data_IF_928081906572
#
_entry.id   IF_928081906572
#
_cell.length_a   1.000
_cell.length_b   1.000
_cell.length_c   1.000
_cell.angle_alpha   90.00
_cell.angle_beta   90.00
_cell.angle_gamma   90.00
#
_symmetry.space_group_name_H-M   'P 1'
#
loop_
_entity.id
_entity.type
_entity.pdbx_description
1 polymer ?
#
# COMPACT_ATOMS: atom_id res chain seq x y z
N UNK A 1 -31.14 -57.36 -45.73
CA UNK A 1 -31.80 -57.11 -44.27
C UNK A 1 -31.15 -57.12 -42.92
N UNK A 2 -30.54 -56.67 -42.64
CA UNK A 2 -29.89 -56.23 -41.71
C UNK A 2 -30.00 -55.06 -40.74
N UNK A 3 -31.23 -54.77 -40.33
CA UNK A 3 -31.69 -54.01 -39.39
C UNK A 3 -30.83 -53.52 -38.18
N UNK A 4 -30.27 -52.42 -38.15
CA UNK A 4 -29.45 -52.36 -36.89
C UNK A 4 -30.41 -51.84 -35.50
N UNK A 5 -31.37 -52.28 -34.82
CA UNK A 5 -31.93 -52.44 -33.60
C UNK A 5 -31.56 -51.47 -32.58
N UNK A 6 -31.09 -49.88 -33.16
CA UNK A 6 -30.68 -49.28 -32.14
C UNK A 6 -31.61 -49.26 -30.69
N UNK A 7 -31.47 -49.98 -29.60
CA UNK A 7 -31.78 -49.76 -28.29
C UNK A 7 -31.30 -48.61 -27.79
N UNK A 8 -31.72 -47.20 -28.17
CA UNK A 8 -31.88 -46.15 -27.39
C UNK A 8 -32.55 -46.70 -25.60
N UNK A 9 -32.06 -47.35 -24.63
CA UNK A 9 -32.70 -47.34 -23.74
C UNK A 9 -32.52 -45.92 -22.99
N UNK A 10 -33.41 -45.20 -23.16
CA UNK A 10 -33.93 -43.83 -22.23
C UNK A 10 -33.72 -43.88 -20.96
N UNK A 11 -32.65 -44.17 -20.25
CA UNK A 11 -32.39 -44.20 -18.60
C UNK A 11 -33.56 -42.83 -18.29
N UNK A 12 -34.86 -42.72 -18.28
CA UNK A 12 -35.42 -41.95 -17.82
C UNK A 12 -35.12 -41.78 -16.37
N UNK A 13 -34.09 -40.81 -16.00
CA UNK A 13 -34.26 -40.63 -14.38
C UNK A 13 -35.28 -40.18 -13.55
N UNK A 14 -35.60 -40.51 -12.25
CA UNK A 14 -36.98 -40.02 -12.04
C UNK A 14 -37.17 -38.87 -11.86
N UNK A 15 -38.12 -37.92 -12.04
CA UNK A 15 -38.07 -36.50 -12.68
C UNK A 15 -37.47 -35.60 -11.05
N UNK A 16 -37.43 -36.32 -10.23
CA UNK A 16 -37.28 -35.73 -8.60
C UNK A 16 -35.55 -35.33 -8.88
N UNK A 17 -34.54 -36.65 -9.73
CA UNK A 17 -33.67 -37.05 -9.93
C UNK A 17 -33.17 -35.90 -10.84
N UNK A 18 -33.06 -36.16 -11.81
CA UNK A 18 -33.13 -34.47 -12.51
C UNK A 18 -33.37 -33.47 -12.05
N UNK A 19 -34.14 -32.86 -11.62
CA UNK A 19 -34.28 -31.12 -10.75
C UNK A 19 -33.14 -31.29 -9.55
N UNK A 20 -32.79 -32.57 -8.50
CA UNK A 20 -31.74 -32.41 -7.88
C UNK A 20 -30.25 -32.18 -8.84
N UNK A 21 -30.14 -32.88 -9.84
CA UNK A 21 -29.37 -32.44 -10.59
C UNK A 21 -29.31 -31.08 -11.76
N UNK A 22 -30.02 -30.66 -11.94
CA UNK A 22 -30.30 -29.29 -13.01
C UNK A 22 -30.33 -28.44 -11.43
N UNK A 23 -30.69 -28.21 -10.10
CA UNK A 23 -30.00 -27.23 -8.86
C UNK A 23 -29.12 -27.49 -8.45
N UNK A 24 -28.22 -28.86 -8.61
CA UNK A 24 -26.55 -29.10 -8.08
C UNK A 24 -26.32 -28.09 -9.27
N UNK A 25 -26.13 -28.22 -10.22
CA UNK A 25 -25.47 -27.83 -11.53
C UNK A 25 -25.95 -25.80 -11.34
N UNK A 26 -27.02 -25.83 -11.15
CA UNK A 26 -27.08 -24.15 -10.99
C UNK A 26 -26.68 -23.54 -9.44
N UNK A 27 -26.55 -24.65 -8.49
CA UNK A 27 -26.01 -23.70 -6.87
C UNK A 27 -24.27 -23.68 -7.42
N UNK A 28 -23.85 -24.71 -8.16
CA UNK A 28 -22.20 -24.28 -8.25
C UNK A 28 -22.07 -23.26 -9.58
N UNK A 29 -22.74 -23.19 -10.67
CA UNK A 29 -22.95 -21.91 -11.38
C UNK A 29 -22.82 -20.68 -10.79
N UNK A 30 -23.82 -20.54 -9.47
CA UNK A 30 -24.43 -19.24 -8.95
C UNK A 30 -22.77 -19.48 -7.90
N UNK A 31 -21.73 -20.05 -7.49
CA UNK A 31 -20.96 -20.34 -6.42
C UNK A 31 -19.83 -19.86 -7.07
N UNK A 32 -19.82 -20.10 -8.18
CA UNK A 32 -18.43 -19.63 -9.36
C UNK A 32 -18.82 -18.12 -9.69
N UNK A 33 -19.81 -18.05 -9.97
CA UNK A 33 -20.50 -16.39 -10.09
C UNK A 33 -19.97 -15.52 -8.79
N UNK A 34 -20.72 -15.91 -7.89
CA UNK A 34 -19.97 -15.19 -6.57
C UNK A 34 -18.38 -15.31 -6.38
N UNK A 35 -18.01 -16.07 -6.91
CA UNK A 35 -16.54 -16.01 -6.18
C UNK A 35 -15.71 -15.46 -7.32
N UNK A 36 -16.10 -15.01 -9.00
CA UNK A 36 -15.34 -14.16 -9.55
C UNK A 36 -15.76 -13.05 -9.25
N UNK A 37 -16.36 -12.70 -8.83
CA UNK A 37 -17.57 -11.30 -8.08
C UNK A 37 -16.20 -10.34 -7.36
N UNK A 38 -16.21 -11.57 -6.67
CA UNK A 38 -14.94 -11.34 -5.32
C UNK A 38 -14.03 -11.26 -5.38
N UNK A 39 -13.63 -12.13 -6.66
CA UNK A 39 -12.30 -12.32 -7.26
C UNK A 39 -11.80 -10.44 -7.70
N UNK A 40 -13.20 -10.08 -8.59
CA UNK A 40 -12.77 -9.01 -8.68
C UNK A 40 -12.43 -7.37 -8.09
N UNK A 41 -14.02 -7.83 -7.44
CA UNK A 41 -13.53 -6.87 -6.19
C UNK A 41 -12.28 -6.63 -5.17
N UNK A 42 -11.92 -8.06 -5.01
CA UNK A 42 -10.47 -8.09 -4.34
C UNK A 42 -9.45 -7.40 -4.97
N UNK A 43 -9.45 -7.61 -6.61
CA UNK A 43 -8.35 -7.25 -7.25
C UNK A 43 -8.33 -5.81 -7.41
N UNK A 44 -9.44 -4.77 -7.29
CA UNK A 44 -9.74 -3.56 -7.29
C UNK A 44 -9.53 -3.10 -6.44
N UNK A 45 -9.64 -3.86 -4.76
CA UNK A 45 -8.79 -3.46 -3.91
C UNK A 45 -7.05 -3.55 -3.81
N UNK A 46 -6.98 -4.75 -4.19
CA UNK A 46 -5.41 -5.15 -3.44
C UNK A 46 -4.19 -3.93 -4.95
N UNK A 47 -4.43 -3.50 -5.62
CA UNK A 47 -3.97 -2.20 -6.84
C UNK A 47 -3.83 -1.26 -6.02
N UNK A 48 -2.20 -0.96 -5.60
CA UNK A 48 -1.55 0.08 -4.93
C UNK A 48 -2.14 1.68 -6.27
N UNK A 49 -1.98 1.69 -7.66
CA UNK A 49 -3.21 2.83 -7.96
C UNK A 49 -4.68 3.01 -8.04
N UNK A 50 -5.32 1.45 -7.95
CA UNK A 50 -6.60 1.77 -7.77
C UNK A 50 -7.15 2.01 -6.55
N UNK A 51 -6.14 1.84 -5.46
CA UNK A 51 -6.50 2.20 -3.95
C UNK A 51 -5.94 3.94 -4.25
N UNK A 52 -4.46 4.55 -4.68
CA UNK A 52 -4.44 5.99 -4.71
C UNK A 52 -5.59 6.88 -6.01
N UNK A 53 -6.29 6.29 -6.77
CA UNK A 53 -7.06 7.01 -7.48
C UNK A 53 -8.23 7.05 -6.32
N UNK A 54 -8.78 5.94 -6.15
CA UNK A 54 -10.11 6.33 -5.03
C UNK A 54 -9.60 7.30 -4.06
N UNK A 55 -8.40 6.95 -3.35
CA UNK A 55 -7.88 7.83 -2.09
C UNK A 55 -8.09 9.69 -2.35
N UNK A 56 -7.49 9.59 -3.52
CA UNK A 56 -7.81 10.83 -4.34
C UNK A 56 -9.02 11.40 -4.75
N UNK A 57 -9.72 10.67 -5.52
CA UNK A 57 -11.00 10.94 -5.34
C UNK A 57 -12.09 10.99 -4.26
N UNK A 58 -11.72 10.81 -3.00
CA UNK A 58 -12.33 10.57 -1.79
C UNK A 58 -11.52 12.58 -1.24
N UNK A 59 -10.45 12.51 -1.47
CA UNK A 59 -10.05 13.55 -1.07
C UNK A 59 -10.29 15.01 -2.26
N UNK A 60 -10.55 14.52 -2.92
CA UNK A 60 -10.52 16.10 -4.12
C UNK A 60 -10.65 17.55 -3.47
N UNK A 61 -12.20 17.56 -2.13
CA UNK A 61 -12.14 18.27 -2.36
C UNK A 61 -11.18 19.27 -1.39
N UNK A 62 -10.46 18.34 -0.80
CA UNK A 62 -9.24 18.94 0.36
C UNK A 62 -8.17 19.37 -0.50
N UNK A 63 -7.59 18.73 -1.69
CA UNK A 63 -6.58 18.07 -2.72
C UNK A 63 -6.62 19.91 -3.50
N UNK A 64 -7.86 19.76 -4.55
CA UNK A 64 -7.92 20.68 -5.21
C UNK A 64 -7.68 22.17 -4.78
N UNK A 65 -8.46 22.89 -3.39
CA UNK A 65 -8.19 23.86 -3.46
C UNK A 65 -6.59 24.01 -2.59
N UNK A 66 -5.93 23.51 -2.21
CA UNK A 66 -4.75 23.52 -2.07
C UNK A 66 -3.51 23.35 -2.92
N UNK A 67 -4.18 22.82 -4.18
CA UNK A 67 -3.24 22.60 -5.19
C UNK A 67 -3.67 24.22 -6.36
N UNK A 68 -4.79 24.79 -6.51
CA UNK A 68 -4.74 26.24 -6.79
C UNK A 68 -3.90 26.97 -6.03
N UNK A 69 -4.14 27.05 -4.69
CA UNK A 69 -3.52 27.97 -3.80
C UNK A 69 -1.58 28.00 -4.09
N UNK A 70 -1.28 26.57 -4.11
CA UNK A 70 0.03 26.28 -4.55
C UNK A 70 0.47 27.28 -6.01
N UNK A 71 -0.63 27.10 -6.85
CA UNK A 71 -0.10 27.44 -8.40
C UNK A 71 -0.38 29.25 -7.78
N UNK A 72 -1.09 30.03 -7.39
CA UNK A 72 -1.51 31.31 -7.07
C UNK A 72 -0.12 31.47 -6.23
N UNK A 73 0.15 30.63 -5.32
CA UNK A 73 1.56 31.62 -4.28
C UNK A 73 2.77 31.38 -5.06
N UNK A 74 2.64 30.49 -6.15
CA UNK A 74 4.10 30.08 -6.63
C UNK A 74 3.81 30.30 -7.79
N UNK A 75 2.83 31.65 -8.33
CA UNK A 75 3.22 32.53 -9.50
C UNK A 75 3.52 33.93 -8.66
N UNK A 76 2.65 33.68 -7.17
CA UNK A 76 3.33 35.45 -7.01
C UNK A 76 4.86 35.46 -5.86
N UNK A 77 5.15 33.99 -5.41
CA UNK A 77 6.48 33.99 -5.42
C UNK A 77 7.75 34.24 -6.78
N UNK A 78 7.20 33.16 -7.51
CA UNK A 78 8.00 33.76 -9.07
C UNK A 78 8.34 35.57 -8.98
N UNK A 79 7.16 35.90 -9.28
CA UNK A 79 7.02 37.54 -9.50
C UNK A 79 7.87 38.30 -8.84
N UNK A 80 7.68 37.92 -7.27
CA UNK A 80 8.40 38.66 -6.37
C UNK A 80 9.88 38.10 -6.45
N UNK A 81 10.32 36.90 -6.75
CA UNK A 81 11.79 36.42 -6.83
C UNK A 81 12.39 37.22 -8.09
N UNK A 82 11.44 37.61 -9.06
CA UNK A 82 11.95 38.19 -10.00
C UNK A 82 11.96 39.85 -10.27
N UNK A 83 10.95 40.62 -9.06
CA UNK A 83 11.47 41.60 -8.90
C UNK A 83 12.65 42.07 -7.68
N UNK A 84 12.85 40.88 -6.92
CA UNK A 84 13.43 41.09 -5.93
C UNK A 84 14.75 40.38 -5.74
N UNK A 85 16.13 40.35 -6.48
CA UNK A 85 16.53 39.10 -6.72
C UNK A 85 17.58 39.16 -5.21
N UNK A 86 17.80 40.03 -4.30
CA UNK A 86 18.17 39.78 -3.02
C UNK A 86 17.50 39.35 -2.01
N UNK A 87 16.09 39.07 -2.23
CA UNK A 87 15.39 38.42 -1.23
C UNK A 87 14.96 36.88 -1.96
N UNK A 88 15.64 36.44 -3.07
CA UNK A 88 15.06 35.69 -3.77
C UNK A 88 16.77 34.19 -3.10
N UNK A 89 17.42 35.23 -2.71
CA UNK A 89 18.82 34.53 -2.47
C UNK A 89 18.27 34.63 -0.86
N UNK A 90 18.28 35.25 0.34
CA UNK A 90 17.63 34.98 1.24
C UNK A 90 16.43 33.55 1.30
N UNK A 91 15.70 33.37 0.50
CA UNK A 91 14.82 32.56 0.71
C UNK A 91 15.31 31.20 0.00
N UNK A 92 16.29 31.19 -0.89
CA UNK A 92 17.14 30.09 -0.85
C UNK A 92 18.07 29.67 -0.34
N UNK A 93 18.74 30.59 0.53
CA UNK A 93 19.98 30.08 2.05
C UNK A 93 18.79 29.67 3.12
N UNK A 94 17.63 30.34 3.08
CA UNK A 94 16.50 29.28 4.08
C UNK A 94 15.77 28.10 3.42
N UNK A 95 15.65 28.15 2.50
CA UNK A 95 15.31 26.66 2.41
C UNK A 95 16.28 25.20 2.29
N UNK A 96 17.41 25.91 1.87
CA UNK A 96 18.61 25.05 2.26
C UNK A 96 19.20 24.81 3.54
N UNK A 97 19.50 25.77 4.14
CA UNK A 97 19.15 25.39 6.00
C UNK A 97 18.39 24.71 6.19
N UNK A 98 17.09 24.89 5.72
CA UNK A 98 15.85 23.75 6.12
C UNK A 98 16.14 22.52 6.27
N UNK A 99 16.04 22.38 4.29
CA UNK A 99 16.62 21.21 4.30
C UNK A 99 17.87 20.30 4.72
N UNK A 100 19.27 21.31 4.96
CA UNK A 100 20.13 20.61 6.08
C UNK A 100 19.70 20.08 7.09
N UNK A 101 18.69 20.67 7.68
CA UNK A 101 17.95 20.49 8.93
C UNK A 101 17.55 19.06 8.93
N UNK A 102 16.51 18.91 7.89
CA UNK A 102 15.94 17.68 8.02
C UNK A 102 16.71 16.30 7.64
N UNK A 103 17.26 16.48 6.88
CA UNK A 103 18.35 15.62 6.52
C UNK A 103 18.89 15.18 7.09
N UNK A 104 19.56 16.15 8.29
CA UNK A 104 20.37 15.25 9.08
C UNK A 104 19.30 15.04 10.55
N UNK A 105 18.36 15.46 10.69
CA UNK A 105 17.21 14.52 11.42
C UNK A 105 16.74 13.81 10.98
N UNK A 106 16.62 12.74 9.61
CA UNK A 106 16.57 11.72 9.01
C UNK A 106 17.78 10.83 9.03
N UNK A 107 18.79 11.46 9.12
CA UNK A 107 20.00 10.45 9.58
C UNK A 107 20.43 9.95 10.96
N UNK A 108 19.71 11.25 12.00
CA UNK A 108 19.86 10.79 12.95
C UNK A 108 19.14 9.49 13.60
N UNK A 109 17.68 10.19 12.92
CA UNK A 109 16.47 8.70 13.03
C UNK A 109 17.02 7.58 12.44
N UNK A 110 17.53 7.39 11.32
CA UNK A 110 18.26 5.95 10.84
C UNK A 110 19.43 5.56 11.94
N UNK A 111 19.92 6.31 11.88
CA UNK A 111 21.41 5.81 12.98
C UNK A 111 20.90 5.01 14.54
N UNK A 112 19.24 5.91 14.88
CA UNK A 112 18.56 5.06 15.91
C UNK A 112 18.10 4.04 15.76
N UNK A 113 17.52 4.21 14.65
CA UNK A 113 16.45 2.97 14.14
C UNK A 113 18.02 1.52 13.79
N UNK A 114 19.09 1.99 13.23
CA UNK A 114 20.00 0.83 12.78
C UNK A 114 20.30 0.30 14.35
N UNK A 115 20.43 1.15 15.18
CA UNK A 115 21.09 0.80 16.23
C UNK A 115 20.01 0.07 17.35
N UNK A 116 19.02 0.18 17.04
CA UNK A 116 17.67 -0.64 17.52
C UNK A 116 17.81 -1.75 17.24
N UNK A 117 17.67 -1.86 15.56
CA UNK A 117 17.89 -3.27 14.85
C UNK A 117 18.90 -4.41 15.69
N UNK A 118 20.24 -3.33 15.67
CA UNK A 118 21.46 -3.93 15.63
C UNK A 118 21.71 -4.69 17.50
N UNK A 119 20.26 -4.21 18.41
CA UNK A 119 20.35 -4.42 19.68
C UNK A 119 21.13 -4.02 20.59
N UNK A 120 21.71 -3.41 19.70
CA UNK A 120 22.48 -2.16 20.97
C UNK A 120 22.18 -0.75 21.97
N UNK A 121 20.90 -0.29 21.43
CA UNK A 121 20.57 0.88 21.72
C UNK A 121 20.35 0.99 23.36
N UNK A 122 21.52 1.07 24.00
CA UNK A 122 21.28 1.79 25.44
C UNK A 122 20.28 3.26 25.57
N UNK A 123 18.96 2.90 25.73
CA UNK A 123 18.34 3.96 25.97
C UNK A 123 19.09 4.67 27.15
N UNK A 124 19.14 6.24 27.59
CA UNK A 124 19.71 7.07 29.11
C UNK A 124 18.80 6.17 29.93
N UNK A 125 17.57 5.59 29.83
CA UNK A 125 17.43 5.22 31.19
C UNK A 125 17.44 4.04 31.56
N UNK A 126 18.29 3.39 30.79
CA UNK A 126 18.89 1.56 31.30
C UNK A 126 20.57 1.96 31.91
N UNK A 127 20.57 1.79 32.87
CA UNK A 127 21.99 1.83 33.92
C UNK A 127 22.79 0.40 33.38
N UNK A 128 23.87 0.68 32.98
CA UNK A 128 24.35 -0.85 32.35
C UNK A 128 24.50 -1.63 33.64
N UNK A 129 24.09 -2.83 33.51
CA UNK A 129 24.81 -3.69 34.26
C UNK A 129 25.99 -3.98 34.27
N UNK A 130 26.53 -4.06 35.46
CA UNK A 130 28.16 -4.21 35.41
C UNK A 130 28.64 -6.12 34.63
N UNK A 131 29.53 -5.66 33.40
CA UNK A 131 29.94 -6.35 32.78
C UNK A 131 30.70 -7.90 33.56
N UNK A 132 30.42 -9.43 33.43
CA UNK A 132 30.86 -9.91 34.71
C UNK A 132 32.77 -10.03 34.03
N UNK A 133 33.52 -10.43 35.09
CA UNK A 133 35.19 -10.51 35.07
C UNK A 133 35.52 -11.07 33.91
N UNK A 134 36.30 -10.45 33.14
CA UNK A 134 36.80 -11.65 32.16
C UNK A 134 37.29 -12.83 32.79
N UNK A 135 37.58 -14.14 32.18
CA UNK A 135 38.42 -15.38 32.46
C UNK A 135 39.78 -14.94 32.73
N UNK A 136 40.42 -15.35 33.65
CA UNK A 136 42.20 -15.64 33.80
C UNK A 136 42.59 -16.02 32.64
N UNK A 137 43.44 -15.07 32.18
CA UNK A 137 44.89 -15.39 31.04
C UNK A 137 45.56 -16.87 31.85
N UNK A 138 45.53 -18.13 31.04
CA UNK A 138 46.58 -19.27 31.63
C UNK A 138 47.90 -18.89 30.63
N UNK A 139 48.70 -18.79 32.10
CA UNK A 139 50.10 -18.58 31.59
C UNK A 139 50.46 -20.16 31.27
#
# INVERSE_FOLDING_TARGET
>A
MTEITSSHQYFTLDKQEEQKFILSQNLQALINEKNEAIAGYTRAVLTIPAALVQLKWHNRREIYPLLVKEEVYGAVLEELMNRHPQLRAQIMAAIEQHYQQIKTQEAETLMLTRQLADGNCQTSSVTPLPEPPAPPAKK
#
